data_IF_404216632969
#
_entry.id   IF_404216632969
#
_cell.length_a   1.000
_cell.length_b   1.000
_cell.length_c   1.000
_cell.angle_alpha   90.00
_cell.angle_beta   90.00
_cell.angle_gamma   90.00
#
_symmetry.space_group_name_H-M   'P 1'
#
loop_
_entity.id
_entity.type
_entity.pdbx_description
1 polymer ?
#
# COMPACT_ATOMS: atom_id res chain seq x y z
N UNK A 1 -22.65 -8.68 -18.16
CA UNK A 1 -23.70 -8.22 -17.46
C UNK A 1 -23.10 -7.88 -16.27
N UNK A 2 -23.68 -7.07 -15.42
CA UNK A 2 -22.91 -7.16 -14.31
C UNK A 2 -23.85 -7.29 -13.03
N UNK A 3 -23.28 -8.40 -12.16
CA UNK A 3 -23.92 -9.22 -11.44
C UNK A 3 -24.42 -8.88 -10.08
N UNK A 4 -23.52 -7.33 -9.87
CA UNK A 4 -23.99 -6.56 -8.23
C UNK A 4 -24.80 -5.97 -8.22
N UNK A 5 -25.72 -5.40 -7.59
CA UNK A 5 -25.86 -4.36 -7.38
C UNK A 5 -25.39 -2.95 -6.87
N UNK A 6 -25.37 -1.75 -7.19
CA UNK A 6 -25.26 -0.31 -6.79
C UNK A 6 -24.82 -0.67 -5.43
N UNK A 7 -25.53 -1.15 -4.60
CA UNK A 7 -24.80 -1.14 -2.98
C UNK A 7 -23.67 -2.14 -3.14
N UNK A 8 -24.00 -2.82 -3.75
CA UNK A 8 -22.96 -4.06 -3.49
C UNK A 8 -21.49 -3.86 -4.26
N UNK A 9 -21.48 -3.18 -5.19
CA UNK A 9 -20.64 -2.84 -5.76
C UNK A 9 -19.91 -1.55 -4.75
N UNK A 10 -20.71 -0.36 -4.12
CA UNK A 10 -20.22 0.28 -3.19
C UNK A 10 -19.69 -0.32 -1.88
N UNK A 11 -19.85 -1.52 -1.50
CA UNK A 11 -19.23 -2.41 -0.28
C UNK A 11 -17.96 -2.79 -1.30
N UNK A 12 -17.39 -3.42 -2.32
CA UNK A 12 -16.53 -3.92 -2.90
C UNK A 12 -15.33 -2.80 -3.00
N UNK A 13 -15.82 -1.71 -3.46
CA UNK A 13 -15.04 -0.60 -3.07
C UNK A 13 -14.47 -0.40 -2.13
N UNK A 14 -15.45 0.16 -0.86
CA UNK A 14 -15.31 0.64 0.44
C UNK A 14 -14.27 -0.57 0.63
N UNK A 15 -14.57 -1.90 0.66
CA UNK A 15 -13.22 -3.06 0.92
C UNK A 15 -12.14 -2.78 0.42
N UNK A 16 -11.92 -2.34 -0.70
CA UNK A 16 -10.42 -2.59 -1.51
C UNK A 16 -9.71 -1.15 -0.35
N UNK A 17 -10.76 -0.09 -0.12
CA UNK A 17 -9.95 0.99 0.33
C UNK A 17 -9.83 0.43 1.65
N UNK A 18 -10.34 -0.51 2.62
CA UNK A 18 -9.64 -1.20 3.72
C UNK A 18 -9.21 -1.49 4.39
N UNK A 19 -8.81 -1.75 5.59
CA UNK A 19 -7.81 -2.20 6.33
C UNK A 19 -7.79 -3.68 5.86
N UNK A 20 -6.98 -4.90 6.07
CA UNK A 20 -6.48 -5.50 5.75
C UNK A 20 -6.70 -6.15 4.69
N UNK A 21 -6.63 -5.60 3.63
CA UNK A 21 -6.34 -6.40 2.82
C UNK A 21 -5.58 -7.32 2.28
N UNK A 22 -5.84 -8.00 1.47
CA UNK A 22 -5.45 -9.54 1.32
C UNK A 22 -3.96 -9.72 0.88
N UNK A 23 -3.09 -8.26 0.59
CA UNK A 23 -2.11 -8.28 0.14
C UNK A 23 -1.45 -7.67 1.59
N UNK A 24 -1.73 -7.13 1.90
CA UNK A 24 -1.57 -6.75 3.90
C UNK A 24 -1.29 -7.45 4.75
N UNK A 25 -2.23 -8.94 4.65
CA UNK A 25 -2.23 -10.04 5.32
C UNK A 25 -1.53 -11.16 4.72
N UNK A 26 -0.78 -11.16 2.89
CA UNK A 26 -0.06 -12.01 2.68
C UNK A 26 1.35 -11.68 3.54
N UNK A 27 1.50 -10.42 3.42
CA UNK A 27 3.27 -9.97 3.80
C UNK A 27 3.14 -9.74 5.57
N UNK A 28 2.14 -9.51 5.91
CA UNK A 28 2.12 -9.34 7.91
C UNK A 28 2.26 -10.94 8.16
N UNK A 29 1.34 -11.77 7.64
CA UNK A 29 1.79 -13.53 7.88
C UNK A 29 3.32 -13.56 7.47
N UNK A 30 4.09 -13.24 6.54
CA UNK A 30 5.31 -13.76 6.40
C UNK A 30 6.53 -13.09 7.06
N UNK A 31 6.11 -11.62 7.26
CA UNK A 31 6.95 -11.02 8.48
C UNK A 31 6.71 -11.50 10.22
N UNK A 32 5.58 -12.40 10.32
CA UNK A 32 5.67 -12.68 11.72
C UNK A 32 5.91 -13.90 11.53
N UNK A 33 5.78 -14.87 10.61
CA UNK A 33 6.60 -16.48 10.66
C UNK A 33 8.15 -16.09 10.80
N UNK A 34 8.68 -14.82 10.62
CA UNK A 34 10.01 -14.72 10.64
C UNK A 34 10.38 -13.52 12.01
N UNK A 35 10.21 -13.91 13.01
CA UNK A 35 10.12 -13.01 13.87
C UNK A 35 9.85 -11.69 14.33
N UNK A 36 9.83 -11.21 13.01
CA UNK A 36 9.49 -10.00 13.34
C UNK A 36 8.27 -9.19 13.68
N UNK A 37 8.31 -8.45 14.27
CA UNK A 37 6.93 -7.85 15.32
C UNK A 37 6.86 -6.19 15.08
N UNK A 38 5.73 -6.30 14.33
CA UNK A 38 5.36 -5.23 13.60
C UNK A 38 4.02 -4.35 14.63
N UNK A 39 3.66 -2.90 14.26
CA UNK A 39 2.23 -2.46 14.63
C UNK A 39 1.70 -2.54 13.24
N UNK A 40 0.01 -2.80 13.25
CA UNK A 40 -0.54 -2.59 11.67
C UNK A 40 -1.56 -1.59 11.98
N UNK A 41 -1.94 -0.63 10.90
CA UNK A 41 -2.99 -0.01 10.94
C UNK A 41 -2.69 1.39 11.83
N UNK A 42 -1.34 1.59 12.43
CA UNK A 42 -1.18 3.11 13.25
C UNK A 42 -1.71 4.42 12.66
N UNK A 43 -2.29 4.92 13.28
CA UNK A 43 -3.05 6.11 13.28
C UNK A 43 -2.38 7.55 13.31
N UNK A 44 -1.03 7.02 14.58
CA UNK A 44 -0.43 8.35 14.76
C UNK A 44 0.77 8.98 14.04
N UNK A 45 0.60 8.07 12.88
CA UNK A 45 2.38 8.22 11.88
C UNK A 45 1.29 8.90 10.80
N UNK A 46 1.73 9.69 10.27
CA UNK A 46 1.46 10.91 9.29
C UNK A 46 1.73 9.60 7.63
N UNK A 47 0.61 9.43 7.34
CA UNK A 47 -0.12 8.51 6.17
C UNK A 47 -0.23 7.90 6.06
N UNK A 48 -0.54 7.05 7.42
CA UNK A 48 -1.27 5.64 7.83
C UNK A 48 -0.63 4.44 7.09
N UNK A 49 0.80 4.05 7.51
CA UNK A 49 1.36 3.06 7.17
C UNK A 49 0.49 1.59 7.25
N UNK A 50 0.46 1.03 7.00
CA UNK A 50 0.28 -0.22 6.91
C UNK A 50 0.74 -1.30 7.94
N UNK A 51 2.30 -0.86 8.07
CA UNK A 51 2.91 -2.05 8.78
C UNK A 51 3.67 -1.17 9.34
N UNK A 52 4.03 -1.22 10.98
CA UNK A 52 5.10 -0.30 11.20
C UNK A 52 5.95 -0.80 12.24
N UNK A 53 7.25 -0.33 12.17
CA UNK A 53 8.44 -0.81 13.56
C UNK A 53 8.17 0.48 13.60
N UNK A 54 7.98 0.81 14.59
CA UNK A 54 8.22 2.36 15.32
C UNK A 54 9.59 2.28 16.30
N UNK A 55 10.03 1.68 16.59
CA UNK A 55 11.25 1.55 17.57
C UNK A 55 12.38 1.49 16.36
N UNK A 56 12.29 0.81 15.30
CA UNK A 56 13.60 1.09 13.75
C UNK A 56 13.25 2.27 12.65
N UNK A 57 12.12 2.93 13.25
CA UNK A 57 11.28 3.56 12.25
C UNK A 57 11.97 3.34 10.78
N UNK A 58 10.81 2.17 10.55
CA UNK A 58 10.09 1.45 9.36
C UNK A 58 8.87 1.13 9.32
N UNK A 59 8.41 2.06 7.62
CA UNK A 59 6.81 2.40 7.65
C UNK A 59 6.68 1.64 6.11
N UNK A 60 6.16 0.59 6.02
CA UNK A 60 5.34 -0.21 4.66
C UNK A 60 4.30 -0.02 4.19
N UNK A 61 4.54 0.40 3.33
CA UNK A 61 2.85 0.64 2.72
C UNK A 61 2.85 -0.59 1.49
N UNK A 62 1.76 -0.79 1.70
CA UNK A 62 0.71 -2.10 0.79
C UNK A 62 0.08 -1.43 -0.53
N UNK A 63 0.11 -1.49 -1.59
CA UNK A 63 -0.41 0.14 -2.77
C UNK A 63 -0.88 -1.16 -3.42
N UNK A 64 -1.97 -0.80 -3.96
CA UNK A 64 -2.92 -1.52 -4.99
C UNK A 64 -2.52 -0.90 -5.86
N UNK A 65 -2.85 -1.54 -7.02
CA UNK A 65 -2.25 -1.04 -8.40
C UNK A 65 -3.48 -0.09 -8.81
N UNK A 66 -4.77 -0.43 -8.72
CA UNK A 66 -6.03 0.37 -9.34
C UNK A 66 -5.59 1.76 -8.55
N UNK A 67 -5.54 2.13 -7.08
CA UNK A 67 -6.01 3.17 -6.53
C UNK A 67 -4.42 4.11 -6.38
N UNK A 68 -3.45 3.38 -6.67
CA UNK A 68 -2.02 4.24 -6.50
C UNK A 68 -1.67 4.52 -7.53
N UNK A 69 -1.79 4.14 -9.12
CA UNK A 69 -1.42 4.59 -10.26
C UNK A 69 0.19 3.68 -10.77
N UNK A 70 -0.52 2.29 -10.32
CA UNK A 70 0.72 1.28 -11.30
C UNK A 70 0.80 1.51 -12.77
N UNK A 71 1.85 1.78 -13.28
CA UNK A 71 1.81 1.59 -14.69
C UNK A 71 0.50 2.91 -15.16
N UNK A 72 1.08 3.81 -14.25
CA UNK A 72 -0.04 5.18 -14.77
C UNK A 72 -0.11 5.19 -16.70
N UNK A 73 1.08 5.73 -17.21
CA UNK A 73 0.57 5.98 -18.45
C UNK A 73 0.10 5.10 -19.23
N UNK A 74 0.46 3.89 -19.20
CA UNK A 74 -0.39 2.89 -19.95
C UNK A 74 -1.71 2.55 -19.33
N UNK A 75 -2.02 2.46 -18.02
CA UNK A 75 -3.50 2.59 -17.73
C UNK A 75 -4.61 3.48 -17.58
N UNK A 76 -3.80 4.48 -17.95
CA UNK A 76 -4.78 6.56 -18.46
C UNK A 76 -5.33 5.84 -19.36
N UNK A 77 -4.96 5.08 -20.42
CA UNK A 77 -4.97 5.83 -21.83
C UNK A 77 -6.47 4.18 -21.84
N UNK A 78 -6.51 3.30 -20.92
CA UNK A 78 -7.91 2.31 -20.87
C UNK A 78 -9.05 2.48 -20.10
N UNK A 79 -9.00 3.85 -19.34
CA UNK A 79 -10.12 4.30 -19.24
C UNK A 79 -11.19 5.04 -19.79
N UNK A 80 -12.02 4.40 -20.55
CA UNK A 80 -12.87 4.72 -21.60
C UNK A 80 -13.92 5.09 -21.22
N UNK A 81 -14.18 5.28 -19.84
CA UNK A 81 -15.43 5.86 -19.31
C UNK A 81 -15.37 6.79 -17.87
N UNK A 82 -16.04 7.43 -17.55
CA UNK A 82 -16.10 8.03 -15.96
C UNK A 82 -14.43 8.76 -15.96
N UNK A 83 -13.69 9.09 -16.63
CA UNK A 83 -12.36 9.40 -17.37
C UNK A 83 -12.12 10.63 -16.38
N UNK A 84 -13.31 11.34 -16.45
CA UNK A 84 -13.21 13.18 -15.13
C UNK A 84 -13.04 12.43 -13.68
N UNK A 85 -14.19 11.58 -13.48
CA UNK A 85 -13.97 11.12 -12.14
C UNK A 85 -13.02 10.35 -11.62
N UNK A 86 -12.19 8.91 -12.42
CA UNK A 86 -11.10 8.34 -12.31
C UNK A 86 -10.04 8.56 -12.34
N UNK A 87 -9.41 9.56 -13.39
CA UNK A 87 -7.98 10.02 -13.60
C UNK A 87 -7.60 11.01 -12.66
N UNK A 88 -8.76 12.19 -12.23
CA UNK A 88 -7.81 13.03 -11.27
C UNK A 88 -7.86 12.46 -9.80
N UNK A 89 -8.67 11.42 -9.29
CA UNK A 89 -9.09 10.98 -8.48
C UNK A 89 -7.07 10.01 -8.12
N UNK A 90 -6.99 9.21 -8.94
CA UNK A 90 -6.08 8.29 -9.39
C UNK A 90 -4.69 9.39 -8.69
N UNK A 91 -4.48 10.02 -9.55
CA UNK A 91 -3.66 11.48 -9.77
C UNK A 91 -3.30 11.93 -8.74
N UNK A 92 -4.35 12.25 -7.95
CA UNK A 92 -3.94 13.10 -6.31
C UNK A 92 -3.49 11.65 -5.45
N UNK A 93 -4.21 10.72 -5.63
CA UNK A 93 -3.27 9.75 -4.53
C UNK A 93 -1.99 9.13 -5.12
N UNK A 94 -1.50 9.64 -6.22
CA UNK A 94 -0.07 9.20 -6.36
C UNK A 94 0.76 10.46 -5.85
N UNK A 95 0.20 11.99 -6.12
CA UNK A 95 0.72 12.87 -5.35
C UNK A 95 0.74 12.78 -4.06
N UNK A 96 -0.51 12.30 -3.03
CA UNK A 96 -0.48 12.21 -1.98
C UNK A 96 0.35 11.17 -1.26
N UNK A 97 0.81 10.34 -2.13
CA UNK A 97 1.91 8.96 -1.96
C UNK A 97 3.06 9.50 -2.01
N UNK A 98 3.54 10.42 -3.08
CA UNK A 98 4.80 10.82 -3.15
C UNK A 98 4.83 11.65 -1.77
N UNK A 99 4.31 12.60 -1.60
CA UNK A 99 4.44 13.89 -0.30
C UNK A 99 4.51 13.17 1.10
N UNK A 100 3.41 11.89 1.04
CA UNK A 100 3.61 11.40 2.38
C UNK A 100 5.33 10.49 3.02
N UNK A 101 5.40 9.95 1.59
CA UNK A 101 6.77 9.68 1.44
C UNK A 101 8.23 10.14 2.07
N UNK A 102 7.80 11.42 1.11
CA UNK A 102 8.74 12.50 1.37
C UNK A 102 9.20 13.10 2.66
N UNK A 103 7.67 13.39 3.35
CA UNK A 103 7.76 14.02 4.78
C UNK A 103 8.39 12.82 5.94
N UNK A 104 7.95 11.80 5.43
CA UNK A 104 8.15 10.68 6.71
C UNK A 104 9.76 10.79 6.63
N UNK A 105 10.39 9.73 5.40
CA UNK A 105 11.96 10.43 4.91
C UNK A 105 12.31 11.27 5.61
N UNK A 106 11.82 12.73 5.28
CA UNK A 106 12.44 14.03 6.33
C UNK A 106 12.43 13.79 7.86
N UNK A 107 11.69 13.05 8.14
CA UNK A 107 11.66 12.78 9.34
C UNK A 107 12.59 11.41 10.41
N UNK A 108 13.12 11.09 9.55
CA UNK A 108 14.07 9.83 10.03
C UNK A 108 13.49 8.56 9.81
N UNK A 109 12.56 8.43 8.82
CA UNK A 109 11.61 7.25 8.85
C UNK A 109 12.28 6.71 7.16
N UNK A 110 12.39 5.20 7.70
CA UNK A 110 12.69 4.37 5.99
C UNK A 110 11.18 4.20 5.65
N UNK A 111 11.11 4.63 4.38
CA UNK A 111 9.68 3.83 3.75
C UNK A 111 9.84 3.25 2.59
N UNK A 112 9.16 2.09 2.97
CA UNK A 112 9.08 0.82 2.19
C UNK A 112 7.49 1.08 1.08
N UNK A 113 7.64 0.63 0.20
CA UNK A 113 6.15 0.40 -0.75
C UNK A 113 6.54 -0.65 -2.00
N UNK A 114 5.51 -1.28 -1.63
CA UNK A 114 5.40 -2.56 -2.60
C UNK A 114 4.06 -2.71 -3.37
N UNK A 115 3.74 -2.84 -4.59
CA UNK A 115 2.47 -3.37 -5.07
C UNK A 115 2.09 -4.82 -5.44
N UNK A 116 1.14 -4.18 -4.92
CA UNK A 116 0.41 -5.55 -4.63
C UNK A 116 0.42 -6.91 -5.48
N UNK A 117 0.76 -6.67 -6.86
CA UNK A 117 1.49 -7.90 -7.55
C UNK A 117 3.05 -8.19 -6.88
N UNK A 118 3.51 -7.68 -6.96
CA UNK A 118 4.58 -7.87 -5.54
C UNK A 118 4.49 -8.69 -4.64
N UNK A 119 3.23 -8.34 -4.30
CA UNK A 119 3.48 -9.32 -2.58
C UNK A 119 2.41 -10.76 -3.33
N UNK A 120 2.19 -10.47 -3.92
CA UNK A 120 1.30 -11.84 -4.60
C UNK A 120 2.25 -12.83 -4.96
N UNK A 121 3.24 -12.25 -5.72
CA UNK A 121 3.91 -13.08 -6.59
C UNK A 121 5.52 -13.35 -5.50
N UNK A 122 5.41 -12.42 -5.31
CA UNK A 122 7.00 -12.42 -4.02
C UNK A 122 7.29 -11.93 -2.81
N UNK A 123 6.21 -12.87 -2.03
CA UNK A 123 6.00 -12.36 -1.00
C UNK A 123 6.83 -12.55 0.16
N UNK A 124 8.16 -13.13 0.09
CA UNK A 124 8.74 -13.70 0.73
C UNK A 124 10.01 -13.02 0.58
N UNK A 125 10.24 -11.83 -0.90
CA UNK A 125 11.39 -11.44 -1.37
C UNK A 125 11.12 -10.21 -1.19
N UNK A 126 9.82 -9.56 -0.63
CA UNK A 126 9.28 -8.30 -0.08
C UNK A 126 9.40 -8.17 1.09
N UNK A 127 9.17 -9.58 2.07
CA UNK A 127 10.04 -9.81 3.61
C UNK A 127 11.27 -9.54 3.73
N UNK A 128 12.17 -9.74 3.05
CA UNK A 128 13.74 -9.86 3.12
C UNK A 128 13.87 -8.57 2.68
N UNK A 129 13.80 -7.59 2.03
CA UNK A 129 13.42 -6.41 2.17
C UNK A 129 13.11 -5.61 3.44
N UNK A 130 12.28 -6.11 3.64
CA UNK A 130 11.97 -5.40 5.01
C UNK A 130 12.82 -5.83 6.26
N UNK A 131 13.10 -6.95 6.30
CA UNK A 131 14.23 -7.48 7.11
C UNK A 131 15.46 -6.53 7.02
N UNK A 132 15.64 -6.80 5.85
CA UNK A 132 17.49 -5.98 5.76
C UNK A 132 17.39 -4.33 6.43
N UNK A 133 15.79 -3.89 5.45
CA UNK A 133 15.88 -2.23 6.28
C UNK A 133 15.92 -2.56 7.94
N UNK A 134 15.26 -3.26 8.26
CA UNK A 134 15.27 -3.68 9.89
C UNK A 134 16.61 -3.40 10.13
N UNK A 135 17.90 -4.37 9.51
CA UNK A 135 19.50 -4.68 9.97
C UNK A 135 19.66 -3.51 9.85
N UNK A 136 19.59 -2.69 8.70
CA UNK A 136 20.41 -1.96 9.00
C UNK A 136 20.10 -0.63 9.59
N UNK A 137 19.44 -0.70 10.58
CA UNK A 137 18.95 0.44 12.11
C UNK A 137 19.71 -0.04 13.05
N UNK A 138 20.20 -1.03 13.04
CA UNK A 138 20.96 -1.29 14.60
C UNK A 138 21.73 -0.90 14.52
#
# INVERSE_FOLDING_TARGET
>A
MDKHTPEQRRRNMQAVKNKDSQIELLLRQELWSRGLRYRKNVNCIYGKPDIVFIGKKVAVFCDSEFWHGYNWEERKKDFKSHQEFWIPKIERNMERDAEVTARLESEGWTVLRFWGNEIKKNTAQCADIVESALKEKL
#
